data_IF_629848746816
#
_entry.id   IF_629848746816
#
_cell.length_a   1.000
_cell.length_b   1.000
_cell.length_c   1.000
_cell.angle_alpha   90.00
_cell.angle_beta   90.00
_cell.angle_gamma   90.00
#
_symmetry.space_group_name_H-M   'P 1'
#
loop_
_entity.id
_entity.type
_entity.pdbx_description
1 polymer ?
#
# COMPACT_ATOMS: atom_id res chain seq x y z
N UNK A 1 11.24 -1.67 -2.47
CA UNK A 1 11.77 -2.24 -3.43
C UNK A 1 13.52 -1.75 -3.92
N UNK A 2 14.82 -2.32 -3.77
CA UNK A 2 16.15 -1.71 -4.21
C UNK A 2 15.99 -0.44 -5.33
N UNK A 3 14.86 -0.98 -6.40
CA UNK A 3 14.43 -0.32 -7.44
C UNK A 3 13.19 1.16 -7.10
N UNK A 4 12.77 1.12 -6.42
CA UNK A 4 12.14 2.32 -5.87
C UNK A 4 12.62 3.60 -5.93
N UNK A 5 12.74 4.76 -7.34
CA UNK A 5 14.29 5.93 -7.45
C UNK A 5 13.39 6.88 -6.90
N UNK A 6 13.52 7.20 -6.52
CA UNK A 6 13.34 8.79 -5.47
C UNK A 6 14.24 9.41 -6.29
N UNK A 7 15.15 9.87 -7.18
CA UNK A 7 15.73 11.20 -8.08
C UNK A 7 15.37 12.17 -8.50
N UNK A 8 14.20 13.04 -7.96
CA UNK A 8 13.42 14.14 -8.57
C UNK A 8 13.03 13.69 -9.37
N UNK A 9 11.47 14.02 -9.67
CA UNK A 9 10.42 13.99 -10.76
C UNK A 9 10.46 13.59 -11.93
N UNK A 10 12.23 13.12 -12.61
CA UNK A 10 12.05 12.72 -13.93
C UNK A 10 12.44 11.27 -14.26
N UNK A 11 12.58 10.57 -13.50
CA UNK A 11 13.35 8.49 -13.07
C UNK A 11 11.35 8.02 -13.11
N UNK A 12 10.47 8.60 -12.18
CA UNK A 12 9.84 7.32 -12.09
C UNK A 12 8.71 7.87 -12.96
N UNK A 13 8.00 8.73 -13.70
CA UNK A 13 7.09 8.54 -14.66
C UNK A 13 7.56 8.03 -16.03
N UNK A 14 9.14 7.72 -16.75
CA UNK A 14 9.96 6.82 -17.43
C UNK A 14 9.64 5.53 -17.15
N UNK A 15 10.23 5.24 -15.74
CA UNK A 15 10.35 3.66 -15.15
C UNK A 15 8.73 3.40 -15.24
N UNK A 16 7.87 4.12 -14.90
CA UNK A 16 6.51 3.40 -14.68
C UNK A 16 5.77 2.55 -16.30
N UNK A 17 5.94 3.71 -17.42
CA UNK A 17 5.55 3.44 -18.90
C UNK A 17 6.46 2.15 -19.15
N UNK A 18 8.03 2.28 -18.72
CA UNK A 18 8.68 1.26 -19.12
C UNK A 18 7.92 -0.23 -18.67
N UNK A 19 7.55 -0.18 -17.24
CA UNK A 19 7.14 -1.23 -16.44
C UNK A 19 5.66 -1.84 -16.92
N UNK A 20 4.88 -1.07 -17.60
CA UNK A 20 3.58 -1.09 -18.20
C UNK A 20 4.01 -1.71 -19.33
N UNK A 21 5.13 -1.38 -20.08
CA UNK A 21 5.84 -2.36 -21.59
C UNK A 21 6.11 -3.45 -21.02
N UNK A 22 6.80 -3.98 -20.38
CA UNK A 22 7.25 -4.97 -19.36
C UNK A 22 5.97 -5.75 -19.57
N UNK A 23 5.04 -5.56 -19.31
CA UNK A 23 3.86 -6.32 -18.88
C UNK A 23 3.07 -6.28 -17.14
N UNK A 24 3.58 -5.22 -16.40
CA UNK A 24 2.63 -5.00 -15.41
C UNK A 24 1.45 -4.54 -15.31
N UNK A 25 1.00 -5.48 -14.77
CA UNK A 25 -0.66 -4.84 -14.30
C UNK A 25 -0.95 -3.92 -13.33
N UNK A 26 -0.52 -4.24 -12.64
CA UNK A 26 -0.74 -2.91 -11.60
C UNK A 26 0.73 -1.85 -11.43
N UNK A 27 0.46 -0.67 -11.22
CA UNK A 27 1.64 0.33 -11.29
C UNK A 27 1.55 1.16 -9.99
N UNK A 28 1.91 0.60 -8.86
CA UNK A 28 2.34 0.94 -7.47
C UNK A 28 2.86 2.07 -6.83
N UNK A 29 2.65 3.34 -6.79
CA UNK A 29 3.16 4.83 -6.68
C UNK A 29 3.43 5.36 -5.47
N UNK A 30 4.40 5.42 -4.27
CA UNK A 30 4.37 6.47 -3.49
C UNK A 30 4.97 7.55 -3.51
N UNK A 31 4.45 8.69 -2.46
CA UNK A 31 5.49 9.63 -2.29
C UNK A 31 6.28 9.64 -1.11
N UNK A 32 5.83 9.01 -0.30
CA UNK A 32 6.58 8.69 1.02
C UNK A 32 7.40 7.25 0.97
N UNK A 33 8.18 7.10 1.79
CA UNK A 33 9.06 6.19 2.05
C UNK A 33 8.81 5.31 3.00
N UNK A 34 8.52 4.04 2.69
CA UNK A 34 8.04 3.21 4.08
C UNK A 34 9.18 2.46 4.74
N UNK A 35 10.25 2.64 4.21
CA UNK A 35 11.97 1.75 4.43
C UNK A 35 11.93 2.40 5.80
N UNK A 36 12.78 1.54 6.52
CA UNK A 36 13.33 1.81 8.02
C UNK A 36 13.97 2.99 7.90
N UNK A 37 14.01 3.97 9.01
CA UNK A 37 14.45 5.17 9.20
C UNK A 37 14.09 6.33 8.54
N UNK A 38 13.13 6.29 7.04
CA UNK A 38 12.65 7.33 6.36
C UNK A 38 11.95 8.14 6.96
N UNK A 39 12.12 9.27 6.52
CA UNK A 39 11.59 10.75 7.03
C UNK A 39 10.11 10.61 6.76
N UNK A 40 8.96 11.64 7.95
CA UNK A 40 7.68 11.71 7.33
C UNK A 40 7.70 12.83 6.63
N UNK A 41 6.75 12.65 5.65
CA UNK A 41 6.46 13.32 4.32
C UNK A 41 5.37 13.87 4.20
N UNK A 42 5.15 15.56 4.24
CA UNK A 42 3.65 15.95 4.68
C UNK A 42 2.56 15.86 3.18
N UNK A 43 1.65 15.27 3.20
CA UNK A 43 0.64 15.01 2.14
C UNK A 43 0.67 15.99 1.26
N UNK A 44 0.91 17.43 1.38
CA UNK A 44 1.15 17.88 0.23
C UNK A 44 2.46 17.86 -0.67
N UNK A 45 3.57 17.59 -0.45
CA UNK A 45 4.49 17.12 -1.13
C UNK A 45 4.40 15.95 -1.43
N UNK A 46 3.55 14.91 -0.78
CA UNK A 46 3.49 13.21 -1.52
C UNK A 46 2.83 13.69 -2.71
N UNK A 47 1.54 14.76 -2.26
CA UNK A 47 0.85 14.75 -3.70
C UNK A 47 1.66 15.61 -4.66
N UNK A 48 2.64 16.83 -4.47
CA UNK A 48 3.26 17.53 -5.56
C UNK A 48 4.07 15.55 -6.12
N UNK A 49 4.45 15.01 -5.51
CA UNK A 49 5.21 13.73 -5.61
C UNK A 49 4.97 13.22 -7.00
N UNK A 50 3.93 12.51 -6.79
CA UNK A 50 3.09 11.26 -7.43
C UNK A 50 1.99 11.75 -8.54
N UNK A 51 1.30 13.33 -8.24
CA UNK A 51 0.31 13.42 -9.41
C UNK A 51 0.69 13.84 -10.40
N UNK A 52 2.32 14.28 -10.83
CA UNK A 52 2.62 14.08 -12.25
C UNK A 52 2.93 12.57 -12.89
N UNK A 53 3.15 11.71 -11.89
CA UNK A 53 3.12 10.10 -12.31
C UNK A 53 1.88 9.66 -12.94
N UNK A 54 1.26 9.85 -11.65
CA UNK A 54 0.04 9.51 -12.11
C UNK A 54 -0.68 9.92 -14.06
N UNK A 55 -1.05 11.27 -14.09
CA UNK A 55 -1.30 12.28 -15.17
C UNK A 55 -0.45 11.29 -16.22
N UNK A 56 1.02 11.15 -16.07
CA UNK A 56 1.47 10.81 -17.40
C UNK A 56 1.04 9.54 -17.34
N UNK A 57 0.80 8.70 -16.77
CA UNK A 57 0.41 6.92 -17.09
C UNK A 57 -0.81 7.38 -17.66
N UNK A 58 -1.55 7.64 -16.59
CA UNK A 58 -2.91 7.69 -17.49
C UNK A 58 -3.63 8.72 -19.08
N UNK A 59 -2.42 9.45 -19.41
CA UNK A 59 -2.46 9.99 -20.33
C UNK A 59 -1.80 9.00 -21.68
N UNK A 60 -1.01 7.92 -21.47
CA UNK A 60 -0.41 7.07 -21.92
C UNK A 60 -1.28 5.57 -22.11
N UNK A 61 -1.54 5.10 -20.96
CA UNK A 61 -1.63 3.64 -20.30
C UNK A 61 -3.35 3.44 -19.42
N UNK A 62 -3.77 2.17 -19.58
CA UNK A 62 -5.29 2.21 -19.16
C UNK A 62 -4.99 1.03 -17.64
N UNK A 63 -3.35 0.95 -17.85
CA UNK A 63 -2.95 -0.24 -16.24
C UNK A 63 -3.48 0.25 -15.40
N UNK A 64 -3.65 -0.10 -14.48
CA UNK A 64 -4.69 -0.31 -13.17
C UNK A 64 -3.20 0.62 -12.14
N UNK A 65 -3.62 1.81 -11.41
CA UNK A 65 -2.41 2.73 -10.40
C UNK A 65 -3.19 2.71 -8.77
N UNK A 66 -1.96 2.09 -8.01
CA UNK A 66 -2.45 1.72 -6.98
C UNK A 66 -1.13 2.94 -6.06
N UNK A 67 -2.04 3.44 -4.84
CA UNK A 67 -0.77 4.81 -4.41
C UNK A 67 -0.97 4.21 -3.40
N UNK A 68 0.31 4.05 -2.62
CA UNK A 68 0.88 3.82 -1.14
C UNK A 68 0.66 4.86 -0.71
N UNK A 69 -0.36 5.24 0.24
CA UNK A 69 -0.44 6.46 1.02
C UNK A 69 -1.42 5.53 2.33
N UNK A 70 -1.41 6.40 3.14
CA UNK A 70 -2.21 6.24 4.54
C UNK A 70 -2.45 7.46 5.26
N UNK A 71 -2.70 8.64 3.96
CA UNK A 71 -3.73 10.31 3.78
C UNK A 71 -4.14 10.36 3.29
N UNK A 72 -5.52 10.48 4.02
CA UNK A 72 -6.71 10.55 3.07
C UNK A 72 -6.85 12.02 2.06
N UNK A 73 -5.80 12.72 2.20
CA UNK A 73 -6.22 13.90 1.43
C UNK A 73 -4.91 13.15 -0.02
N UNK A 74 -4.07 12.60 0.59
CA UNK A 74 -3.42 11.81 -0.62
C UNK A 74 -3.72 11.14 -1.53
N UNK A 75 -4.96 10.31 -1.17
CA UNK A 75 -5.38 9.45 -1.96
C UNK A 75 -6.76 10.10 -2.73
N UNK A 76 -7.34 10.77 -1.89
CA UNK A 76 -8.39 11.82 -2.58
C UNK A 76 -8.28 12.84 -3.98
N UNK A 77 -6.96 13.14 -3.74
CA UNK A 77 -5.75 14.28 -4.79
C UNK A 77 -5.87 12.67 -5.65
N UNK A 78 -4.99 11.55 -5.79
CA UNK A 78 -4.67 10.85 -6.89
C UNK A 78 -5.82 10.41 -7.56
N UNK A 79 -7.27 9.89 -6.39
CA UNK A 79 -8.21 9.36 -7.25
C UNK A 79 -8.64 10.41 -8.35
N UNK A 80 -8.97 11.50 -7.95
CA UNK A 80 -9.15 12.33 -8.92
C UNK A 80 -8.11 12.85 -10.20
N UNK A 81 -7.49 12.24 -10.08
CA UNK A 81 -6.72 12.22 -11.09
C UNK A 81 -6.33 10.91 -12.11
N UNK A 82 -6.96 10.05 -11.81
CA UNK A 82 -7.16 8.46 -12.17
C UNK A 82 -6.60 7.57 -11.33
N UNK A 83 -6.14 7.22 -9.81
CA UNK A 83 -6.30 6.08 -9.53
C UNK A 83 -7.14 5.22 -9.62
N UNK A 84 -6.66 3.83 -8.75
CA UNK A 84 -7.82 2.77 -9.15
C UNK A 84 -7.89 2.26 -7.25
N UNK A 85 -6.77 2.35 -7.34
CA UNK A 85 -6.61 1.62 -5.79
C UNK A 85 -6.15 2.41 -5.02
N UNK A 86 -6.03 1.95 -3.39
CA UNK A 86 -5.64 2.40 -2.38
C UNK A 86 -4.66 1.41 -1.70
N UNK A 87 -3.29 1.49 -1.96
CA UNK A 87 -2.42 0.80 -0.78
C UNK A 87 -2.28 0.99 0.45
N UNK A 88 -2.42 0.85 1.42
CA UNK A 88 -2.28 1.45 2.90
C UNK A 88 -1.38 0.37 3.82
N UNK A 89 -0.31 0.47 3.69
CA UNK A 89 0.08 -0.30 4.47
C UNK A 89 0.40 0.18 5.95
N UNK A 90 -0.81 1.12 6.82
CA UNK A 90 -1.30 1.11 7.85
C UNK A 90 -2.67 0.51 8.34
N UNK A 91 -3.33 -0.56 7.19
CA UNK A 91 -4.26 -1.19 7.30
C UNK A 91 -5.60 -0.14 7.77
N UNK A 92 -5.50 1.35 7.23
CA UNK A 92 -6.78 2.64 7.90
C UNK A 92 -6.58 2.64 9.09
N UNK A 93 -5.25 2.25 10.01
CA UNK A 93 -4.91 2.64 11.51
C UNK A 93 -4.42 4.35 11.57
N UNK A 94 -3.90 4.40 10.75
CA UNK A 94 -3.21 6.29 10.37
C UNK A 94 -4.03 6.87 10.32
N UNK A 95 -5.20 6.96 9.54
CA UNK A 95 -5.86 7.94 9.05
C UNK A 95 -7.06 7.60 9.22
N UNK A 96 -8.18 8.18 9.96
CA UNK A 96 -9.87 7.46 10.19
C UNK A 96 -11.03 7.63 9.10
N UNK A 97 -10.46 8.97 8.54
CA UNK A 97 -10.87 9.16 7.76
C UNK A 97 -11.12 8.01 6.22
N UNK A 98 -9.80 8.26 5.97
CA UNK A 98 -9.53 7.45 4.68
C UNK A 98 -10.29 5.80 4.17
N UNK A 99 -11.07 5.36 5.45
CA UNK A 99 -11.71 3.96 5.04
C UNK A 99 -13.32 4.89 4.28
N UNK A 100 -13.66 5.47 4.85
CA UNK A 100 -15.07 6.21 4.75
C UNK A 100 -14.74 6.63 3.31
N UNK A 101 -13.49 7.58 3.09
CA UNK A 101 -13.61 7.86 1.48
C UNK A 101 -13.43 6.82 0.18
N UNK A 102 -12.40 5.53 0.95
CA UNK A 102 -12.44 4.81 0.06
C UNK A 102 -13.87 4.05 -0.04
N UNK A 103 -14.65 3.55 0.36
CA UNK A 103 -16.16 3.38 0.94
C UNK A 103 -17.11 3.85 0.07
N UNK A 104 -17.47 5.35 -0.01
CA UNK A 104 -17.90 6.37 -0.59
C UNK A 104 -17.24 6.29 -2.13
N UNK A 105 -15.97 6.22 -2.55
CA UNK A 105 -15.75 6.45 -4.17
C UNK A 105 -15.37 4.54 -4.76
N UNK A 106 -15.83 3.68 -3.78
CA UNK A 106 -15.85 2.40 -4.21
C UNK A 106 -14.74 1.77 -4.42
N UNK A 107 -13.62 2.20 -4.44
CA UNK A 107 -12.56 1.88 -4.77
C UNK A 107 -12.01 0.69 -3.77
N UNK A 108 -11.09 -0.31 -4.40
CA UNK A 108 -10.41 -1.13 -3.92
C UNK A 108 -9.33 -0.78 -3.10
N UNK A 109 -9.27 -1.50 -1.86
CA UNK A 109 -8.22 -1.18 -0.58
C UNK A 109 -7.06 -2.49 -0.31
N UNK A 110 -5.85 -2.07 -0.69
CA UNK A 110 -4.78 -3.37 0.52
C UNK A 110 -4.74 -2.62 1.45
N UNK A 111 -5.19 -3.90 2.42
CA UNK A 111 -4.78 -3.59 4.00
C UNK A 111 -3.73 -4.71 3.81
N UNK A 112 -2.20 -3.87 4.69
CA UNK A 112 -1.15 -4.58 4.81
C UNK A 112 -0.64 -4.71 6.10
N UNK A 113 -0.48 -6.26 6.38
CA UNK A 113 0.56 -6.41 8.10
C UNK A 113 1.50 -5.84 8.61
N UNK A 114 2.00 -4.83 9.28
CA UNK A 114 2.95 -4.32 9.55
C UNK A 114 3.43 -4.32 11.18
N UNK A 115 4.78 -4.83 11.69
CA UNK A 115 4.58 -4.50 13.47
C UNK A 115 5.73 -3.64 13.68
N UNK A 116 4.99 -2.55 14.60
CA UNK A 116 5.81 -1.48 15.00
C UNK A 116 6.04 -0.21 13.53
N UNK A 117 6.35 0.61 14.13
CA UNK A 117 6.81 2.29 12.92
C UNK A 117 8.17 1.68 12.25
N UNK A 118 8.35 2.63 11.10
CA UNK A 118 9.32 2.07 9.50
C UNK A 118 10.84 2.47 10.81
N UNK A 119 11.11 3.14 11.98
CA UNK A 119 11.79 3.09 11.96
C UNK A 119 12.26 2.26 13.44
N UNK A 120 11.89 1.23 13.67
CA UNK A 120 12.10 0.11 14.74
C UNK A 120 11.62 -1.16 14.71
N UNK A 121 10.73 -1.42 13.46
CA UNK A 121 10.04 -2.25 12.93
C UNK A 121 11.15 -3.62 13.26
N UNK A 122 12.16 -3.91 12.96
CA UNK A 122 13.27 -4.76 12.39
C UNK A 122 13.42 -5.02 13.89
N UNK A 123 13.38 -4.07 14.51
CA UNK A 123 13.64 -4.80 16.27
C UNK A 123 12.94 -5.90 16.80
N UNK A 124 11.93 -5.87 17.00
CA UNK A 124 11.00 -6.99 16.96
C UNK A 124 10.65 -7.56 16.23
N UNK A 125 11.16 -8.93 15.60
CA UNK A 125 10.42 -9.51 14.49
C UNK A 125 10.29 -11.01 15.10
N UNK A 126 10.42 -11.14 16.24
CA UNK A 126 9.79 -12.38 17.20
C UNK A 126 8.44 -12.67 17.03
N UNK A 127 7.89 -13.66 16.60
CA UNK A 127 6.69 -14.09 16.56
C UNK A 127 6.32 -15.53 17.27
N UNK A 128 5.19 -15.57 18.06
CA UNK A 128 4.92 -17.03 18.52
C UNK A 128 3.98 -17.77 17.53
N UNK A 129 3.29 -17.61 16.69
CA UNK A 129 3.41 -18.33 15.32
C UNK A 129 2.77 -16.90 14.13
N UNK A 130 3.42 -16.73 13.68
CA UNK A 130 3.51 -15.77 12.14
C UNK A 130 2.44 -15.66 11.56
N UNK A 131 2.18 -17.11 11.10
CA UNK A 131 0.77 -17.10 10.12
C UNK A 131 -0.42 -16.90 10.86
N UNK A 132 -0.49 -17.25 12.48
CA UNK A 132 -2.17 -16.89 13.20
C UNK A 132 -1.84 -15.64 13.61
N UNK A 133 -0.86 -14.85 14.00
CA UNK A 133 -0.60 -13.53 14.51
C UNK A 133 -1.12 -12.23 12.87
N UNK A 134 -0.54 -13.08 11.80
CA UNK A 134 -0.63 -11.93 10.50
C UNK A 134 -2.44 -12.25 10.08
N UNK A 135 -2.86 -13.54 10.21
CA UNK A 135 -3.95 -13.78 9.65
C UNK A 135 -5.03 -13.18 10.75
N UNK A 136 -4.68 -13.05 11.98
CA UNK A 136 -5.99 -12.61 12.97
C UNK A 136 -5.81 -11.04 13.09
N UNK A 137 -4.83 -10.45 12.92
CA UNK A 137 -4.75 -9.12 12.58
C UNK A 137 -5.03 -8.47 11.47
N UNK A 138 -4.85 -9.23 10.54
CA UNK A 138 -5.61 -8.56 8.91
C UNK A 138 -6.99 -9.03 8.97
N UNK A 139 -7.68 -10.28 9.80
CA UNK A 139 -9.35 -10.64 9.77
C UNK A 139 -9.63 -9.42 10.76
N UNK A 140 -9.03 -8.46 11.41
CA UNK A 140 -10.10 -7.50 12.32
C UNK A 140 -9.50 -6.77 11.45
N UNK A 141 -8.93 -6.24 10.68
CA UNK A 141 -8.54 -4.78 9.84
C UNK A 141 -9.97 -5.37 8.52
N UNK A 142 -10.12 -6.47 8.27
CA UNK A 142 -11.10 -6.94 6.91
C UNK A 142 -12.50 -6.49 7.58
N UNK A 143 -12.60 -6.54 8.89
CA UNK A 143 -14.19 -6.87 9.82
C UNK A 143 -14.01 -5.54 9.72
N UNK A 144 -13.27 -4.47 10.29
CA UNK A 144 -13.18 -2.98 10.31
C UNK A 144 -13.55 -2.34 8.69
N UNK A 145 -12.62 -2.17 7.67
CA UNK A 145 -13.45 -2.03 6.64
C UNK A 145 -14.66 -2.17 6.04
N UNK A 146 -15.11 -3.76 6.28
CA UNK A 146 -16.93 -3.72 6.16
C UNK A 146 -17.56 -3.09 6.85
N UNK A 147 -17.33 -2.84 8.21
CA UNK A 147 -18.38 -2.04 9.26
C UNK A 147 -18.11 -0.79 8.26
N UNK A 148 -17.03 -0.03 7.66
CA UNK A 148 -16.99 1.05 7.10
C UNK A 148 -17.74 1.17 5.92
N UNK A 149 -18.15 0.48 5.63
CA UNK A 149 -19.24 0.17 4.01
C UNK A 149 -18.49 0.29 3.19
N UNK A 150 -16.64 -0.75 3.38
CA UNK A 150 -15.86 -1.16 2.29
C UNK A 150 -16.79 -2.66 1.48
N UNK A 151 -16.74 -2.24 0.44
CA UNK A 151 -17.68 -4.19 -0.47
C UNK A 151 -17.01 -5.29 -0.11
N UNK A 152 -16.48 -6.45 0.45
CA UNK A 152 -16.02 -7.39 0.07
C UNK A 152 -15.21 -7.65 -0.49
N UNK A 153 -15.35 -7.30 -1.84
CA UNK A 153 -14.93 -7.79 -3.18
C UNK A 153 -13.71 -6.80 -3.49
N UNK A 154 -13.67 -5.62 -2.44
CA UNK A 154 -13.30 -4.62 -2.76
C UNK A 154 -11.75 -4.60 -1.57
N UNK A 155 -11.14 -5.80 -0.93
CA UNK A 155 -10.59 -5.86 -0.21
C UNK A 155 -9.62 -6.92 -0.58
N UNK A 156 -8.44 -6.40 -0.58
CA UNK A 156 -7.16 -7.36 -0.78
C UNK A 156 -6.44 -7.48 0.48
N UNK A 157 -5.76 -8.07 1.42
CA UNK A 157 -4.72 -8.32 2.03
C UNK A 157 -3.38 -8.67 1.92
N UNK A 158 -2.46 -7.85 2.34
CA UNK A 158 -1.17 -8.18 2.46
C UNK A 158 0.13 -8.58 3.75
N UNK A 159 0.20 -9.78 3.46
CA UNK A 159 1.22 -10.02 4.61
C UNK A 159 1.86 -9.20 5.23
N UNK A 160 2.68 -7.93 4.83
CA UNK A 160 3.64 -7.34 4.42
C UNK A 160 4.87 -7.97 4.68
N UNK A 161 5.41 -8.85 3.72
CA UNK A 161 6.70 -9.72 3.66
C UNK A 161 7.76 -8.08 3.88
N UNK A 162 8.58 -8.65 4.86
CA UNK A 162 9.81 -7.49 4.94
C UNK A 162 9.38 -6.54 5.87
N UNK A 163 8.32 -6.03 6.64
CA UNK A 163 7.97 -5.42 7.21
C UNK A 163 7.50 -6.06 9.06
N UNK A 164 8.84 -5.91 9.69
CA UNK A 164 9.29 -6.79 10.95
C UNK A 164 8.57 -7.79 10.86
N UNK A 165 9.51 -8.71 10.41
CA UNK A 165 9.85 -10.10 9.93
C UNK A 165 11.05 -10.41 9.51
N UNK A 166 11.32 -11.48 10.19
CA UNK A 166 12.78 -12.60 10.07
C UNK A 166 12.44 -13.00 8.67
N UNK A 167 13.99 -13.62 8.22
CA UNK A 167 13.60 -14.37 6.80
C UNK A 167 12.82 -15.76 7.49
N UNK A 168 12.73 -16.62 8.45
CA UNK A 168 11.51 -17.30 8.39
C UNK A 168 10.23 -17.32 8.97
N UNK A 169 9.84 -16.27 9.11
CA UNK A 169 8.69 -15.04 8.94
C UNK A 169 8.03 -15.18 7.85
N UNK A 170 8.60 -14.63 7.25
CA UNK A 170 9.01 -14.41 5.69
C UNK A 170 8.75 -15.50 4.99
N UNK A 171 9.29 -16.82 4.76
CA UNK A 171 9.44 -17.66 4.15
C UNK A 171 7.59 -18.64 4.64
N UNK A 172 7.46 -18.48 5.39
CA UNK A 172 6.47 -18.91 6.28
C UNK A 172 4.89 -18.53 5.67
N UNK A 173 4.76 -17.22 5.70
CA UNK A 173 3.74 -16.10 5.46
C UNK A 173 3.77 -16.45 4.04
N UNK A 174 4.89 -16.57 3.25
CA UNK A 174 4.86 -16.33 1.47
C UNK A 174 4.04 -18.32 1.14
N UNK A 175 4.48 -19.11 1.50
CA UNK A 175 4.13 -20.81 1.76
C UNK A 175 2.56 -20.87 1.70
N UNK A 176 1.85 -20.21 2.78
CA UNK A 176 0.65 -19.96 2.94
C UNK A 176 -0.08 -18.92 2.70
N UNK A 177 0.03 -17.84 1.99
CA UNK A 177 -0.62 -16.15 1.88
C UNK A 177 -1.85 -16.87 0.91
N UNK A 178 -1.77 -17.61 0.23
CA UNK A 178 -3.53 -17.97 -0.13
C UNK A 178 -4.46 -18.36 0.96
N UNK A 179 -3.52 -18.70 2.19
CA UNK A 179 -4.99 -19.17 3.50
C UNK A 179 -5.27 -17.81 4.21
N UNK A 180 -4.79 -16.77 3.88
CA UNK A 180 -4.90 -15.72 4.95
C UNK A 180 -6.36 -15.14 4.67
N UNK A 181 -7.41 -14.96 5.34
CA UNK A 181 -8.62 -14.49 5.56
C UNK A 181 -9.81 -15.51 4.64
N UNK A 182 -9.27 -16.58 4.79
CA UNK A 182 -10.06 -17.61 4.15
C UNK A 182 -10.96 -18.44 4.97
#
# INVERSE_FOLDING_TARGET
TPDSFWEGSRGGEDLALKLIDEGADIIDIGGESTRPGAAYVSAEEEIRRIIPVIKKIRAASSAAISVDTRKKEVIEAAVSEGADILNDVSALEDDEDIASFAAEKGIPVILMHKRGIPAIMQDNTSYGDVFREVDAYLASRVSYALSRGIAPNKIIVDPGIGFGKDFEANRILIKNCGKLCG
#
